data_IF_815068020616
#
_entry.id   IF_815068020616
#
_cell.length_a   1.000
_cell.length_b   1.000
_cell.length_c   1.000
_cell.angle_alpha   90.00
_cell.angle_beta   90.00
_cell.angle_gamma   90.00
#
_symmetry.space_group_name_H-M   'P 1'
#
loop_
_entity.id
_entity.type
_entity.pdbx_description
1 polymer ?
#
# COMPACT_ATOMS: atom_id res chain seq x y z
N UNK A 1 15.83 -16.65 -16.19
CA UNK A 1 16.90 -17.02 -15.63
C UNK A 1 18.17 -17.76 -16.90
N UNK A 2 19.25 -17.61 -16.54
CA UNK A 2 20.12 -18.56 -16.92
C UNK A 2 20.46 -19.63 -16.73
N UNK A 3 21.15 -21.10 -17.34
CA UNK A 3 21.34 -22.36 -16.84
C UNK A 3 22.67 -22.48 -17.98
N UNK A 4 23.41 -23.14 -17.27
CA UNK A 4 24.88 -23.86 -17.93
C UNK A 4 24.47 -25.09 -17.44
N UNK A 5 24.20 -26.34 -18.12
CA UNK A 5 23.78 -27.89 -17.81
C UNK A 5 22.71 -27.69 -17.07
N UNK A 6 22.03 -27.14 -17.48
CA UNK A 6 20.51 -27.61 -15.95
C UNK A 6 20.33 -26.89 -14.78
N UNK A 7 21.82 -26.03 -14.43
CA UNK A 7 21.91 -25.85 -13.12
C UNK A 7 21.82 -24.10 -13.22
N UNK A 8 20.71 -23.19 -12.72
CA UNK A 8 20.18 -22.08 -12.83
C UNK A 8 21.29 -21.09 -11.88
N UNK A 9 22.36 -20.63 -12.66
CA UNK A 9 23.26 -19.81 -12.46
C UNK A 9 23.44 -18.69 -12.54
N UNK A 10 22.40 -17.52 -12.96
CA UNK A 10 21.98 -16.26 -13.31
C UNK A 10 20.75 -16.40 -13.01
N UNK A 11 20.05 -15.09 -12.32
CA UNK A 11 18.73 -14.94 -12.32
C UNK A 11 18.69 -12.71 -13.03
N UNK A 12 17.64 -12.92 -14.29
CA UNK A 12 18.17 -11.78 -15.40
C UNK A 12 16.78 -11.05 -14.38
N UNK A 13 17.41 -9.57 -14.11
CA UNK A 13 16.35 -8.83 -13.64
C UNK A 13 16.58 -7.35 -14.30
N UNK A 14 15.87 -6.53 -14.73
CA UNK A 14 15.11 -5.23 -15.08
C UNK A 14 16.38 -4.26 -14.97
N UNK A 15 17.41 -4.02 -15.56
CA UNK A 15 18.72 -2.61 -14.44
C UNK A 15 18.17 -1.84 -13.86
N UNK A 16 16.79 -1.41 -14.50
CA UNK A 16 16.13 -0.04 -13.40
C UNK A 16 14.90 -0.60 -12.27
N UNK A 17 14.95 -2.14 -12.17
CA UNK A 17 14.02 -2.56 -11.69
C UNK A 17 14.07 -2.32 -9.72
N UNK A 18 13.44 -1.58 -8.91
CA UNK A 18 13.82 -1.44 -7.76
C UNK A 18 13.86 -2.44 -6.42
N UNK A 19 15.26 -2.94 -6.24
CA UNK A 19 15.51 -3.72 -4.91
C UNK A 19 14.33 -4.54 -4.60
N UNK A 20 14.20 -5.97 -4.20
CA UNK A 20 12.63 -6.57 -4.05
C UNK A 20 12.88 -6.05 -2.10
N UNK A 21 11.96 -5.51 -1.78
CA UNK A 21 11.63 -4.48 -0.91
C UNK A 21 11.56 -2.58 -0.83
N UNK A 22 12.32 -2.44 -1.93
CA UNK A 22 12.73 -0.80 -2.18
C UNK A 22 11.06 -0.28 -2.38
N UNK A 23 10.54 -1.00 -3.14
CA UNK A 23 9.03 -0.72 -3.05
C UNK A 23 8.31 -0.85 -1.70
N UNK A 24 8.20 0.14 -1.54
CA UNK A 24 7.92 0.23 0.09
C UNK A 24 5.96 0.20 -0.31
N UNK A 25 5.34 -0.81 -0.67
CA UNK A 25 3.69 -0.57 -0.84
C UNK A 25 3.08 0.13 0.36
N UNK A 26 3.16 -0.27 1.46
CA UNK A 26 3.12 -0.11 2.55
C UNK A 26 3.89 1.07 3.75
N UNK A 27 3.45 1.73 4.26
CA UNK A 27 4.02 2.75 5.56
C UNK A 27 4.57 3.79 4.80
N UNK A 28 5.16 3.78 3.61
CA UNK A 28 5.58 4.84 2.38
C UNK A 28 4.77 6.35 2.99
N UNK A 29 4.43 6.12 3.43
CA UNK A 29 3.55 7.66 4.23
C UNK A 29 3.82 7.72 5.72
N UNK A 30 3.66 6.99 6.35
CA UNK A 30 4.20 7.45 7.68
C UNK A 30 4.63 8.49 8.09
N UNK A 31 4.25 9.20 8.95
CA UNK A 31 4.61 10.74 9.61
C UNK A 31 4.34 11.71 8.34
N UNK A 32 3.77 11.25 7.20
CA UNK A 32 3.16 12.25 6.22
C UNK A 32 1.93 13.47 6.43
N UNK A 33 1.28 12.16 7.01
CA UNK A 33 -0.24 12.97 7.30
C UNK A 33 -0.75 12.98 8.89
N UNK A 34 -0.88 13.92 9.79
CA UNK A 34 -1.58 13.76 11.04
C UNK A 34 -2.91 13.22 10.88
N UNK A 35 -3.09 11.84 11.73
CA UNK A 35 -4.45 11.31 11.87
C UNK A 35 -5.05 11.98 12.93
N UNK A 36 -6.45 12.75 12.93
CA UNK A 36 -6.95 13.36 14.34
C UNK A 36 -7.43 11.81 14.88
N UNK A 37 -7.45 12.09 16.54
CA UNK A 37 -7.83 10.90 17.20
C UNK A 37 -9.25 10.60 16.51
N UNK A 38 -10.23 12.14 16.42
CA UNK A 38 -11.91 11.51 16.01
C UNK A 38 -11.74 10.74 14.33
N UNK A 39 -10.83 10.55 13.58
CA UNK A 39 -10.78 10.32 12.28
C UNK A 39 -11.85 9.40 12.07
N UNK A 40 -12.54 8.46 12.85
CA UNK A 40 -13.45 7.34 12.62
C UNK A 40 -14.94 7.82 12.62
N UNK A 41 -14.47 9.21 13.34
CA UNK A 41 -16.14 10.01 13.49
C UNK A 41 -16.41 11.44 12.96
N UNK A 42 -15.64 11.25 11.69
CA UNK A 42 -15.62 12.45 11.10
C UNK A 42 -16.71 12.57 10.26
N UNK A 43 -17.76 13.61 9.97
CA UNK A 43 -18.89 13.08 9.09
C UNK A 43 -19.87 12.24 9.56
N UNK A 44 -20.12 11.87 10.78
CA UNK A 44 -21.34 11.00 11.48
C UNK A 44 -22.37 11.92 11.27
N UNK A 45 -22.47 13.03 10.94
CA UNK A 45 -23.82 13.85 11.17
C UNK A 45 -24.11 13.44 9.74
N UNK A 46 -22.88 14.26 8.47
CA UNK A 46 -23.64 14.14 6.84
C UNK A 46 -23.72 12.13 7.00
N UNK A 47 -23.39 11.26 7.38
CA UNK A 47 -23.40 10.28 7.12
C UNK A 47 -24.65 9.46 7.50
N UNK A 48 -25.00 10.06 9.06
CA UNK A 48 -26.33 9.84 9.72
C UNK A 48 -27.60 10.12 8.36
N UNK A 49 -27.83 11.37 8.24
CA UNK A 49 -28.37 12.03 7.19
C UNK A 49 -28.66 11.58 6.06
N UNK A 50 -27.72 11.23 5.46
CA UNK A 50 -27.47 10.35 3.92
C UNK A 50 -28.04 8.85 4.64
N UNK A 51 -27.75 8.15 5.36
CA UNK A 51 -27.75 6.45 5.20
C UNK A 51 -28.81 5.85 6.54
N UNK A 52 -28.93 6.78 7.22
CA UNK A 52 -29.61 6.07 8.47
C UNK A 52 -31.28 5.91 8.34
N UNK A 53 -31.56 5.89 7.35
CA UNK A 53 -33.04 5.86 6.87
C UNK A 53 -34.24 6.10 7.75
N UNK A 54 -35.30 6.83 7.05
CA UNK A 54 -36.20 7.56 8.32
C UNK A 54 -36.84 6.05 8.80
N UNK A 55 -37.11 6.25 10.07
CA UNK A 55 -37.50 4.90 11.53
C UNK A 55 -38.53 5.37 10.92
#
# INVERSE_FOLDING_TARGET
VIAKAGKPLVKVVPLSAPEPGQMQRLGFMHGQIIVPDDFDQMGCAEIEQLFGGEA
#
